data_IF_368001783130
#
_entry.id   IF_368001783130
#
_cell.length_a   1.000
_cell.length_b   1.000
_cell.length_c   1.000
_cell.angle_alpha   90.00
_cell.angle_beta   90.00
_cell.angle_gamma   90.00
#
_symmetry.space_group_name_H-M   'P 1'
#
loop_
_entity.id
_entity.type
_entity.pdbx_description
1 polymer ?
#
# COMPACT_ATOMS: atom_id res chain seq x y z
N UNK A 1 6.31 -11.70 -12.90
CA UNK A 1 6.21 -11.83 -11.96
C UNK A 1 4.18 -11.46 -11.71
N UNK A 2 3.43 -12.18 -11.22
CA UNK A 2 2.40 -11.04 -11.27
C UNK A 2 2.16 -9.60 -10.20
N UNK A 3 1.73 -8.95 -10.62
CA UNK A 3 1.86 -7.32 -10.22
C UNK A 3 0.64 -7.83 -9.12
N UNK A 4 0.88 -6.84 -7.53
CA UNK A 4 0.10 -6.74 -7.03
C UNK A 4 -0.04 -5.29 -6.22
N UNK A 5 -0.86 -4.72 -5.89
CA UNK A 5 -0.81 -3.51 -6.02
C UNK A 5 -1.91 -3.18 -4.08
N UNK A 6 -1.79 -2.48 -3.13
CA UNK A 6 -1.55 -1.99 -1.94
C UNK A 6 -1.96 -0.93 -2.02
N UNK A 7 -3.55 -0.88 -1.68
CA UNK A 7 -4.49 0.49 -1.68
C UNK A 7 -4.52 0.34 -0.25
N UNK A 8 -4.04 2.07 0.25
CA UNK A 8 -4.48 2.03 2.05
C UNK A 8 -5.38 3.30 1.78
N UNK A 9 -6.36 3.39 2.63
CA UNK A 9 -7.17 4.68 2.69
C UNK A 9 -6.66 5.36 4.07
N UNK A 10 -6.04 6.96 3.98
CA UNK A 10 -5.72 7.38 4.94
C UNK A 10 -6.48 8.46 5.80
N UNK A 11 -6.40 8.30 6.84
CA UNK A 11 -7.54 8.38 8.07
C UNK A 11 -6.35 9.80 8.75
N UNK A 12 -6.84 10.57 10.15
CA UNK A 12 -5.76 11.51 10.80
C UNK A 12 -4.36 10.90 10.58
N UNK A 13 -3.79 11.77 10.99
CA UNK A 13 -2.26 11.49 10.73
C UNK A 13 -1.84 11.46 12.30
N UNK A 14 -0.84 10.83 12.32
CA UNK A 14 -0.32 10.85 13.88
C UNK A 14 0.52 12.51 14.69
N UNK A 15 0.61 12.89 15.52
CA UNK A 15 0.65 13.89 15.78
C UNK A 15 2.10 14.03 15.68
N UNK A 16 2.66 15.19 15.19
CA UNK A 16 3.79 15.78 14.70
C UNK A 16 4.32 14.87 13.22
N UNK A 17 3.78 14.16 12.52
CA UNK A 17 4.12 13.59 11.34
C UNK A 17 3.80 14.38 10.09
N UNK A 18 4.73 14.51 9.27
CA UNK A 18 4.42 15.37 8.07
C UNK A 18 3.69 14.30 6.61
N UNK A 19 2.52 14.79 6.39
CA UNK A 19 1.92 14.24 5.47
C UNK A 19 2.85 13.48 4.38
N UNK A 20 3.99 14.36 4.03
CA UNK A 20 5.04 14.36 3.02
C UNK A 20 6.04 12.90 3.23
N UNK A 21 5.90 12.86 4.56
CA UNK A 21 6.66 11.66 5.14
C UNK A 21 6.33 10.43 4.49
N UNK A 22 4.77 10.11 5.04
CA UNK A 22 3.94 9.09 5.15
C UNK A 22 4.22 8.13 3.69
N UNK A 23 4.13 8.55 2.37
CA UNK A 23 4.59 7.82 0.80
C UNK A 23 5.94 7.50 1.38
N UNK A 24 7.00 7.63 1.30
CA UNK A 24 8.28 7.16 1.30
C UNK A 24 8.41 6.33 2.36
N UNK A 25 7.38 6.45 3.64
CA UNK A 25 7.69 5.27 4.63
C UNK A 25 6.96 3.88 4.47
N UNK A 26 5.89 4.56 3.57
CA UNK A 26 4.89 2.89 3.09
C UNK A 26 5.88 2.31 2.17
N UNK A 27 6.63 3.03 0.95
CA UNK A 27 6.90 2.90 0.14
C UNK A 27 8.52 1.98 0.09
N UNK A 28 9.30 2.83 1.44
CA UNK A 28 10.76 1.46 2.10
C UNK A 28 9.78 0.74 2.62
N UNK A 29 8.78 0.44 3.49
CA UNK A 29 8.04 -0.61 3.94
C UNK A 29 7.69 -2.02 2.70
N UNK A 30 7.52 -1.68 1.77
CA UNK A 30 7.60 -2.52 0.95
C UNK A 30 8.55 -2.94 -0.03
N UNK A 31 9.56 -1.92 0.12
CA UNK A 31 10.95 -2.32 -0.23
C UNK A 31 12.13 -2.99 0.05
N UNK A 32 11.50 -3.07 1.58
CA UNK A 32 12.41 -4.22 2.63
C UNK A 32 12.08 -5.57 2.05
N UNK A 33 10.99 -6.12 1.44
CA UNK A 33 10.25 -7.15 1.22
C UNK A 33 10.44 -7.82 -0.24
N UNK A 34 10.51 -6.49 -1.40
CA UNK A 34 10.20 -6.55 -2.60
C UNK A 34 10.07 -5.44 -3.55
N UNK A 35 10.76 -5.51 -4.89
CA UNK A 35 10.66 -4.46 -5.57
C UNK A 35 9.23 -4.24 -5.63
N UNK A 36 9.49 -2.82 -5.40
CA UNK A 36 8.45 -1.99 -5.51
C UNK A 36 8.40 -1.26 -7.21
N UNK A 37 7.13 -1.37 -7.82
CA UNK A 37 7.43 -0.93 -9.59
C UNK A 37 7.07 0.73 -9.44
N UNK A 38 5.85 0.79 -8.17
CA UNK A 38 5.61 2.61 -8.15
C UNK A 38 4.93 2.67 -6.83
N UNK A 39 4.38 4.14 -6.43
CA UNK A 39 4.34 4.45 -5.35
C UNK A 39 3.20 5.75 -5.45
N UNK A 40 2.42 5.61 -5.28
CA UNK A 40 1.83 7.43 -5.40
C UNK A 40 0.60 7.56 -5.00
N UNK A 41 0.32 8.46 -4.32
CA UNK A 41 -0.77 9.56 -3.67
C UNK A 41 -1.91 9.77 -4.41
N UNK A 42 -3.07 9.50 -4.42
CA UNK A 42 -4.54 9.56 -5.07
C UNK A 42 -5.52 10.32 -4.46
N UNK A 43 -6.18 10.93 -4.42
CA UNK A 43 -7.63 11.13 -3.91
C UNK A 43 -8.77 10.81 -4.34
N UNK A 44 -9.51 10.09 -3.31
CA UNK A 44 -11.00 9.37 -4.16
C UNK A 44 -12.08 9.87 -3.28
N UNK A 45 -12.85 10.67 -3.92
CA UNK A 45 -14.42 10.86 -2.85
C UNK A 45 -14.04 11.78 -2.03
N UNK A 46 -12.97 12.76 -1.83
CA UNK A 46 -11.97 13.32 -0.56
C UNK A 46 -11.23 12.58 0.16
N UNK A 47 -11.06 11.36 -0.09
CA UNK A 47 -10.36 10.59 0.94
C UNK A 47 -8.86 10.61 0.33
N UNK A 48 -8.20 10.54 0.91
CA UNK A 48 -6.41 10.53 0.21
C UNK A 48 -6.27 8.83 0.41
N UNK A 49 -5.66 8.43 -0.21
CA UNK A 49 -5.41 7.03 -0.78
C UNK A 49 -3.76 7.12 -1.07
N UNK A 50 -2.69 6.48 -0.20
CA UNK A 50 -1.66 5.62 -1.20
C UNK A 50 -1.88 4.00 -1.64
N UNK A 51 -1.07 4.19 -2.74
CA UNK A 51 -1.42 2.77 -3.43
C UNK A 51 0.80 2.74 -3.83
N UNK A 52 1.05 1.40 -3.70
CA UNK A 52 2.14 0.86 -4.08
C UNK A 52 1.64 -0.60 -4.54
N UNK A 53 2.37 -0.28 -6.23
CA UNK A 53 2.65 -1.44 -6.86
C UNK A 53 3.78 -2.50 -6.34
N UNK A 54 4.17 -3.67 -6.33
CA UNK A 54 5.19 -4.17 -6.47
C UNK A 54 4.49 -6.15 -6.66
N UNK A 55 5.84 -6.70 -7.08
CA UNK A 55 6.05 -7.90 -7.59
C UNK A 55 5.68 -8.90 -6.36
N UNK A 56 5.40 -9.41 -6.71
CA UNK A 56 5.02 -11.17 -5.52
C UNK A 56 4.80 -12.52 -5.99
N UNK A 57 5.52 -13.38 -6.02
CA UNK A 57 4.97 -14.83 -6.44
C UNK A 57 4.12 -15.35 -6.29
N UNK A 58 2.85 -15.14 -5.15
CA UNK A 58 1.61 -15.82 -4.95
C UNK A 58 0.86 -14.80 -4.36
N UNK A 59 -0.04 -14.74 -3.96
CA UNK A 59 -1.27 -13.94 -3.45
C UNK A 59 -1.17 -14.05 -1.95
N UNK A 60 0.03 -14.76 -1.23
CA UNK A 60 -0.25 -15.23 0.08
C UNK A 60 0.56 -14.12 0.90
N UNK A 61 1.74 -14.37 -0.32
CA UNK A 61 3.11 -13.57 -0.17
C UNK A 61 3.07 -11.85 -0.23
N UNK A 62 1.94 -11.76 -1.25
CA UNK A 62 1.40 -10.60 -1.74
C UNK A 62 0.41 -9.88 -0.22
N UNK A 63 -0.18 -10.65 0.34
CA UNK A 63 -0.81 -10.52 1.52
C UNK A 63 0.05 -9.79 2.42
N UNK A 64 1.06 -10.81 2.99
CA UNK A 64 1.82 -10.36 4.05
C UNK A 64 2.55 -9.55 3.93
N UNK A 65 3.09 -9.12 2.67
CA UNK A 65 3.73 -7.81 1.85
C UNK A 65 2.74 -6.73 2.53
N UNK A 66 1.44 -6.48 1.92
CA UNK A 66 0.95 -5.26 2.24
C UNK A 66 0.43 -5.71 3.75
N UNK A 67 0.43 -6.35 4.61
CA UNK A 67 -0.17 -6.30 5.58
C UNK A 67 1.55 -5.92 6.31
N UNK A 68 2.60 -5.89 6.33
CA UNK A 68 3.80 -5.22 6.58
C UNK A 68 3.43 -3.87 6.61
N UNK A 69 3.23 -3.37 4.89
CA UNK A 69 3.44 -1.66 4.83
C UNK A 69 2.22 -1.16 5.53
N UNK A 70 1.11 -2.16 5.28
CA UNK A 70 -0.14 -1.27 6.26
C UNK A 70 0.22 -1.12 8.04
N UNK A 71 1.20 -2.01 8.76
CA UNK A 71 1.41 -2.09 10.14
C UNK A 71 2.31 -0.77 9.83
N UNK A 72 3.56 -1.03 9.44
CA UNK A 72 4.71 0.42 9.59
C UNK A 72 3.68 1.09 8.93
N UNK A 73 3.03 1.43 7.93
CA UNK A 73 2.25 2.91 8.22
C UNK A 73 1.51 3.30 8.78
N UNK A 74 0.59 2.40 9.35
CA UNK A 74 0.08 3.05 11.14
C UNK A 74 0.48 3.64 12.07
N UNK A 75 2.13 3.44 11.53
CA UNK A 75 2.77 4.42 12.54
C UNK A 75 3.15 6.00 12.75
N UNK A 76 2.23 5.96 10.77
CA UNK A 76 2.75 7.48 10.83
C UNK A 76 1.08 8.26 10.93
N UNK A 77 0.30 7.45 10.06
CA UNK A 77 -1.04 7.74 9.73
C UNK A 77 -2.06 6.80 10.22
N UNK A 78 -3.47 6.91 10.36
CA UNK A 78 -4.25 6.20 10.69
C UNK A 78 -4.57 5.63 8.87
N UNK A 79 -4.81 4.12 9.28
CA UNK A 79 -5.32 3.33 8.13
C UNK A 79 -6.47 2.76 8.35
N UNK A 80 -7.30 3.36 8.34
CA UNK A 80 -8.96 2.57 8.97
C UNK A 80 -9.48 1.33 7.48
N UNK A 81 -8.73 1.44 6.34
CA UNK A 81 -9.14 0.28 5.32
C UNK A 81 -7.97 0.15 4.17
N UNK A 82 -7.69 -0.73 4.20
CA UNK A 82 -6.88 -1.50 2.90
C UNK A 82 -7.42 -2.48 2.32
N UNK A 83 -6.78 -2.73 0.69
CA UNK A 83 -7.01 -3.64 0.22
C UNK A 83 -6.09 -4.38 -0.91
N UNK A 84 -5.82 -5.38 -1.24
CA UNK A 84 -4.77 -6.26 -1.71
C UNK A 84 -5.24 -6.61 -3.13
N UNK A 85 -4.84 -5.95 -4.77
CA UNK A 85 -5.36 -6.58 -5.82
C UNK A 85 -4.28 -7.25 -6.36
N UNK A 86 -4.45 -7.88 -7.71
CA UNK A 86 -3.39 -9.19 -8.11
C UNK A 86 -4.01 -8.45 -9.81
N UNK A 87 -3.10 -7.98 -10.56
CA UNK A 87 -3.25 -7.36 -11.79
C UNK A 87 -3.15 -8.94 -12.59
N UNK A 88 -4.57 -9.35 -13.57
CA UNK A 88 -5.19 -10.59 -14.23
C UNK A 88 -5.34 -9.82 -15.22
N UNK A 89 -5.05 -10.32 -16.41
CA UNK A 89 -5.68 -10.39 -17.50
C UNK A 89 -6.04 -8.27 -18.12
N UNK A 90 -5.14 -7.51 -17.64
CA UNK A 90 -5.10 -6.08 -17.76
C UNK A 90 -6.28 -5.58 -16.89
N UNK A 91 -6.82 -6.36 -15.96
CA UNK A 91 -7.63 -5.84 -15.20
C UNK A 91 -6.95 -6.15 -13.55
N UNK A 92 -7.67 -5.14 -12.36
CA UNK A 92 -7.46 -5.41 -11.10
C UNK A 92 -8.37 -6.82 -9.75
N UNK A 93 -8.00 -7.64 -9.52
CA UNK A 93 -9.18 -8.19 -9.12
C UNK A 93 -8.00 -8.11 -7.78
N UNK A 94 -9.48 -8.30 -6.09
CA UNK A 94 -9.10 -8.26 -5.22
C UNK A 94 -8.50 -9.72 -4.87
N UNK A 95 -7.38 -9.77 -4.04
CA UNK A 95 -6.94 -11.22 -3.61
C UNK A 95 -7.84 -11.57 -2.08
N UNK A 96 -8.65 -12.64 -2.31
CA UNK A 96 -9.32 -13.06 -0.78
C UNK A 96 -8.09 -13.61 0.32
#
# INVERSE_FOLDING_TARGET
MPDYRVTMTMGALRPGVSPADVLPAAKAAAGELTMVEAADVTIVAGSARIVIRFESDDSELATQIAEHVVATTRNSVEVPAFTVTERARGRWFRVR
#
